data_IF_660254826933
#
_entry.id   IF_660254826933
#
_cell.length_a   1.000
_cell.length_b   1.000
_cell.length_c   1.000
_cell.angle_alpha   90.00
_cell.angle_beta   90.00
_cell.angle_gamma   90.00
#
_symmetry.space_group_name_H-M   'P 1'
#
loop_
_entity.id
_entity.type
_entity.pdbx_description
1 polymer ?
#
# COMPACT_ATOMS: atom_id res chain seq x y z
N UNK A 1 6.29 25.71 15.16
CA UNK A 1 5.60 24.59 14.51
C UNK A 1 6.36 24.74 12.89
N UNK A 2 7.26 25.29 12.75
CA UNK A 2 8.53 25.62 11.14
C UNK A 2 9.27 24.25 11.62
N UNK A 3 9.73 23.94 12.80
CA UNK A 3 10.79 23.26 13.17
C UNK A 3 10.69 22.06 13.14
N UNK A 4 8.84 21.59 13.58
CA UNK A 4 8.04 20.19 13.61
C UNK A 4 8.85 19.70 12.18
N UNK A 5 8.05 20.31 11.07
CA UNK A 5 8.06 20.36 9.68
C UNK A 5 9.17 20.14 9.10
N UNK A 6 10.12 20.38 9.31
CA UNK A 6 11.54 20.34 9.18
C UNK A 6 12.33 19.34 9.45
N UNK A 7 12.00 18.72 10.77
CA UNK A 7 12.22 17.12 11.26
C UNK A 7 11.49 16.53 10.28
N UNK A 8 9.95 16.18 10.08
CA UNK A 8 9.39 15.71 9.40
C UNK A 8 9.93 15.21 8.05
N UNK A 9 10.33 16.51 7.25
CA UNK A 9 11.08 16.37 5.59
C UNK A 9 12.50 15.63 6.09
N UNK A 10 13.20 16.23 6.85
CA UNK A 10 14.32 15.33 7.29
C UNK A 10 14.32 13.98 7.31
N UNK A 11 13.23 13.67 8.46
CA UNK A 11 13.37 12.05 8.62
C UNK A 11 12.65 11.28 7.26
N UNK A 12 11.65 11.86 6.58
CA UNK A 12 11.76 11.67 5.03
C UNK A 12 12.04 11.59 4.28
N UNK A 13 13.44 12.37 4.43
CA UNK A 13 14.35 12.79 3.43
C UNK A 13 15.28 11.32 3.82
N UNK A 14 15.69 11.12 5.11
CA UNK A 14 16.28 9.49 5.05
C UNK A 14 16.01 8.54 5.03
N UNK A 15 14.87 8.28 5.18
CA UNK A 15 13.90 7.30 5.19
C UNK A 15 14.24 6.70 3.71
N UNK A 16 14.09 7.81 2.71
CA UNK A 16 14.04 7.75 1.74
C UNK A 16 15.12 7.42 1.07
N UNK A 17 16.52 7.79 1.00
CA UNK A 17 17.74 7.95 0.86
C UNK A 17 18.36 6.05 1.17
N UNK A 18 17.68 5.89 2.16
CA UNK A 18 17.66 4.58 2.63
C UNK A 18 17.24 3.25 1.95
N UNK A 19 16.52 3.87 0.97
CA UNK A 19 15.41 2.90 0.83
C UNK A 19 15.36 2.40 -0.96
N UNK A 20 16.69 2.88 -1.76
CA UNK A 20 16.32 3.36 -2.71
C UNK A 20 17.43 2.16 -3.50
N UNK A 21 18.50 1.91 -2.74
CA UNK A 21 19.44 0.48 -2.79
C UNK A 21 19.72 -0.31 -1.85
N UNK A 22 20.08 -1.30 -1.69
CA UNK A 22 20.42 -2.55 -0.35
C UNK A 22 22.08 -1.64 -0.29
N UNK A 23 22.19 -1.00 1.01
CA UNK A 23 23.40 -0.91 1.50
C UNK A 23 24.52 -1.90 2.13
N UNK A 24 25.25 -2.64 1.16
CA UNK A 24 26.40 -3.35 1.78
C UNK A 24 26.65 -3.25 3.14
N UNK A 25 26.61 -1.97 3.63
CA UNK A 25 27.23 -1.38 5.18
C UNK A 25 26.08 -2.26 6.39
N UNK A 26 25.22 -1.83 6.18
CA UNK A 26 23.76 -1.86 6.32
C UNK A 26 22.94 -2.99 6.32
N UNK A 27 23.50 -4.14 6.16
CA UNK A 27 22.33 -5.08 5.48
C UNK A 27 21.51 -5.80 6.82
N UNK A 28 21.04 -5.21 8.01
CA UNK A 28 19.60 -5.29 8.68
C UNK A 28 19.27 -4.37 8.01
N UNK A 29 19.12 -3.70 7.25
CA UNK A 29 17.82 -2.45 6.80
C UNK A 29 17.55 -3.08 5.08
N UNK A 30 18.52 -3.75 4.82
CA UNK A 30 17.59 -4.41 3.43
C UNK A 30 16.42 -5.61 3.80
N UNK A 31 15.88 -6.31 4.62
CA UNK A 31 14.60 -6.62 4.70
C UNK A 31 13.28 -5.95 4.98
N UNK A 32 13.48 -4.85 5.68
CA UNK A 32 12.47 -3.49 5.19
C UNK A 32 12.67 -2.15 4.81
N UNK A 33 13.31 -2.57 2.80
CA UNK A 33 13.17 -1.51 2.23
C UNK A 33 11.98 -0.96 1.54
N UNK A 34 11.09 -2.36 1.52
CA UNK A 34 9.73 -1.65 1.21
C UNK A 34 9.30 -0.77 2.56
N UNK A 35 9.39 -1.28 3.92
CA UNK A 35 8.69 -0.31 4.79
C UNK A 35 9.30 0.81 4.83
N UNK A 36 10.80 1.05 4.85
CA UNK A 36 10.98 2.20 4.53
C UNK A 36 10.37 2.87 3.84
N UNK A 37 10.32 2.74 2.84
CA UNK A 37 10.28 3.27 0.98
C UNK A 37 8.85 3.89 1.30
N UNK A 38 7.48 2.94 1.94
CA UNK A 38 6.38 4.03 2.33
C UNK A 38 6.01 4.05 3.27
N UNK A 39 6.61 3.96 4.58
CA UNK A 39 7.13 5.23 5.65
C UNK A 39 7.58 6.70 5.34
N UNK A 40 8.86 6.74 4.21
CA UNK A 40 9.26 7.80 3.47
C UNK A 40 8.12 8.55 2.65
N UNK A 41 7.34 8.09 2.03
CA UNK A 41 6.37 8.76 1.41
C UNK A 41 5.28 9.00 1.85
N UNK A 42 4.95 8.57 3.20
CA UNK A 42 4.19 8.89 4.33
C UNK A 42 3.98 10.37 4.80
N UNK A 43 5.76 10.02 5.18
CA UNK A 43 6.22 11.48 5.87
C UNK A 43 6.39 12.49 5.09
N UNK A 44 6.97 12.51 3.44
CA UNK A 44 6.82 13.75 2.66
C UNK A 44 5.55 13.59 2.21
N UNK A 45 4.55 13.00 2.16
CA UNK A 45 2.94 13.79 2.14
C UNK A 45 2.71 14.54 3.05
N UNK A 46 2.77 14.05 4.51
CA UNK A 46 3.00 14.51 5.36
C UNK A 46 2.85 16.14 5.56
N UNK A 47 4.05 15.88 5.09
CA UNK A 47 5.19 17.46 4.91
C UNK A 47 4.23 18.32 4.07
N UNK A 48 4.29 17.55 2.45
CA UNK A 48 3.94 18.83 1.18
C UNK A 48 2.34 18.61 1.51
N UNK A 49 1.46 18.30 2.33
CA UNK A 49 0.14 18.91 2.79
C UNK A 49 0.36 19.77 3.76
N UNK A 50 1.04 19.65 4.67
CA UNK A 50 1.66 20.93 5.97
C UNK A 50 1.82 22.23 5.28
N UNK A 51 2.63 21.88 3.74
CA UNK A 51 3.31 23.12 3.01
C UNK A 51 2.18 23.77 2.23
N UNK A 52 1.24 23.24 2.01
CA UNK A 52 0.37 23.03 0.62
C UNK A 52 -1.16 23.79 1.84
N UNK A 53 -1.08 23.46 2.95
CA UNK A 53 -2.11 24.09 3.90
C UNK A 53 -2.29 25.93 4.33
N UNK A 54 -0.76 25.46 4.28
CA UNK A 54 0.03 27.53 4.18
C UNK A 54 -0.64 28.08 3.47
N UNK A 55 -0.90 27.61 1.79
CA UNK A 55 -1.11 28.37 0.66
C UNK A 55 -2.73 29.01 0.95
N UNK A 56 -2.54 30.32 0.59
CA UNK A 56 -3.83 30.90 0.64
C UNK A 56 -4.76 30.74 0.05
N UNK A 57 -4.18 29.76 -1.55
CA UNK A 57 -4.52 29.11 -2.50
C UNK A 57 -6.31 27.94 -1.56
N UNK A 58 -4.98 27.33 -0.97
CA UNK A 58 -5.54 25.79 -0.47
C UNK A 58 -6.45 26.44 0.33
N UNK A 59 -6.20 27.11 1.33
CA UNK A 59 -7.26 27.85 2.39
C UNK A 59 -8.62 28.26 1.83
N UNK A 60 -8.37 28.88 0.83
CA UNK A 60 -9.63 29.87 0.73
C UNK A 60 -10.82 28.39 -0.27
N UNK A 61 -9.94 27.37 -1.08
CA UNK A 61 -10.97 26.29 -1.45
C UNK A 61 -11.16 25.45 0.01
N UNK A 62 -10.47 25.43 1.35
CA UNK A 62 -10.55 24.48 1.93
C UNK A 62 -11.86 25.59 3.00
N UNK A 63 -12.02 26.89 2.93
CA UNK A 63 -12.45 27.23 3.59
C UNK A 63 -14.43 27.02 3.24
N UNK A 64 -14.38 26.70 2.13
CA UNK A 64 -15.94 26.68 1.69
C UNK A 64 -16.30 24.64 1.77
N UNK A 65 -17.26 24.77 2.40
CA UNK A 65 -18.01 23.77 3.26
C UNK A 65 -18.34 22.73 1.66
N UNK A 66 -18.76 23.54 0.81
CA UNK A 66 -19.11 22.67 -0.03
C UNK A 66 -17.80 21.69 -1.08
N UNK A 67 -16.84 21.87 -0.95
CA UNK A 67 -15.25 21.75 -1.28
C UNK A 67 -15.38 20.60 -0.52
N UNK A 68 -15.79 20.40 1.01
CA UNK A 68 -15.56 19.74 1.73
C UNK A 68 -16.57 18.17 1.99
N UNK A 69 -17.42 18.55 1.89
CA UNK A 69 -18.66 17.41 1.06
C UNK A 69 -18.17 16.89 -0.43
N UNK A 70 -17.94 17.36 -1.15
CA UNK A 70 -17.12 17.00 -2.35
C UNK A 70 -16.20 15.93 -2.30
N UNK A 71 -15.62 16.45 -0.87
CA UNK A 71 -14.41 15.24 -0.56
C UNK A 71 -14.50 14.05 -0.31
N UNK A 72 -15.44 14.44 0.86
CA UNK A 72 -15.84 13.29 1.37
C UNK A 72 -16.70 12.35 0.40
N UNK A 73 -17.79 12.55 -0.31
CA UNK A 73 -18.87 11.72 -1.01
C UNK A 73 -17.61 11.38 -2.43
N UNK A 74 -16.31 11.64 -2.51
CA UNK A 74 -15.35 11.50 -3.62
C UNK A 74 -14.95 10.02 -2.66
N UNK A 75 -13.94 10.51 -1.63
CA UNK A 75 -13.24 9.46 -1.12
C UNK A 75 -14.55 8.31 -0.74
N UNK A 76 -15.60 8.25 -0.05
CA UNK A 76 -16.68 7.65 -0.02
C UNK A 76 -16.74 6.58 -1.45
N UNK A 77 -17.24 7.18 -2.35
CA UNK A 77 -17.54 6.75 -4.08
C UNK A 77 -16.34 5.69 -4.44
N UNK A 78 -15.11 6.29 -3.69
CA UNK A 78 -13.73 5.57 -4.18
C UNK A 78 -13.38 4.14 -3.07
N UNK A 79 -13.82 4.19 -1.59
CA UNK A 79 -13.68 3.23 -1.04
C UNK A 79 -14.76 1.99 -1.10
N UNK A 80 -16.25 2.33 -1.95
CA UNK A 80 -16.70 1.33 -2.70
C UNK A 80 -16.40 0.56 -3.61
N UNK A 81 -15.85 1.47 -4.72
CA UNK A 81 -15.27 1.21 -5.87
C UNK A 81 -14.29 0.25 -5.98
N UNK A 82 -13.34 0.47 -4.53
CA UNK A 82 -12.52 -0.17 -4.41
C UNK A 82 -12.53 -1.52 -3.76
N UNK A 83 -13.53 -1.62 -2.74
CA UNK A 83 -13.93 -2.56 -2.18
C UNK A 83 -14.73 -3.64 -3.25
N UNK A 84 -15.25 -3.00 -4.13
CA UNK A 84 -15.91 -4.06 -5.06
C UNK A 84 -14.71 -4.97 -6.45
N UNK A 85 -14.08 -3.88 -6.28
CA UNK A 85 -12.88 -4.82 -7.43
C UNK A 85 -11.57 -5.26 -6.49
N UNK A 86 -11.75 -5.44 -5.41
CA UNK A 86 -10.91 -6.28 -4.27
C UNK A 86 -11.71 -7.17 -4.24
N UNK A 87 -13.20 -7.77 -4.07
CA UNK A 87 -13.92 -8.51 -3.91
C UNK A 87 -13.84 -9.72 -5.42
N UNK A 88 -13.72 -9.13 -6.40
CA UNK A 88 -13.76 -9.36 -7.99
C UNK A 88 -12.02 -10.03 -7.76
N UNK A 89 -11.07 -9.54 -7.37
CA UNK A 89 -9.57 -10.01 -7.53
C UNK A 89 -9.72 -11.10 -6.49
N UNK A 90 -10.30 -11.28 -5.48
CA UNK A 90 -9.80 -12.10 -4.54
C UNK A 90 -10.64 -13.59 -5.22
N UNK A 91 -12.04 -13.07 -5.60
CA UNK A 91 -12.72 -14.30 -6.36
C UNK A 91 -12.09 -15.43 -7.47
N UNK A 92 -11.33 -14.08 -8.31
CA UNK A 92 -10.77 -14.27 -9.90
C UNK A 92 -9.51 -15.60 -9.07
N UNK A 93 -9.07 -14.84 -8.00
CA UNK A 93 -7.17 -16.02 -7.47
C UNK A 93 -8.18 -17.25 -6.66
N UNK A 94 -9.46 -17.43 -5.76
CA UNK A 94 -9.38 -18.31 -5.62
C UNK A 94 -11.14 -19.00 -6.14
N UNK A 95 -11.51 -18.41 -6.98
CA UNK A 95 -12.62 -19.06 -7.57
C UNK A 95 -13.92 -19.37 -6.93
N UNK A 96 -13.94 -18.48 -5.31
CA UNK A 96 -14.90 -18.84 -4.44
C UNK A 96 -14.85 -17.55 -3.83
N UNK A 97 -16.42 -16.89 -2.91
CA UNK A 97 -16.50 -15.73 -2.74
C UNK A 97 -15.76 -14.98 -1.30
N UNK A 98 -14.95 -14.12 -1.83
CA UNK A 98 -14.39 -13.02 -1.08
C UNK A 98 -14.53 -12.94 0.42
N UNK A 99 -16.08 -13.20 0.65
CA UNK A 99 -16.46 -12.81 2.14
C UNK A 99 -16.00 -13.96 3.01
N UNK A 100 -15.47 -15.57 2.72
CA UNK A 100 -14.56 -16.46 3.30
C UNK A 100 -13.52 -15.80 3.46
N UNK A 101 -12.87 -14.88 2.98
CA UNK A 101 -11.35 -14.31 3.40
C UNK A 101 -11.60 -12.86 3.91
N UNK A 102 -12.32 -12.64 5.04
CA UNK A 102 -12.41 -11.26 5.48
C UNK A 102 -11.19 -10.78 6.02
N UNK A 103 -10.11 -11.16 5.90
CA UNK A 103 -9.09 -10.39 6.44
C UNK A 103 -8.35 -9.81 5.18
N UNK A 104 -8.00 -10.55 4.20
CA UNK A 104 -7.44 -10.66 2.83
C UNK A 104 -8.36 -9.59 2.19
N UNK A 105 -9.87 -9.87 2.26
CA UNK A 105 -10.54 -8.72 1.58
C UNK A 105 -10.29 -7.60 1.59
N UNK A 106 -10.13 -7.75 3.56
CA UNK A 106 -10.19 -6.24 3.99
C UNK A 106 -8.43 -5.19 3.36
N UNK A 107 -7.02 -6.06 3.63
CA UNK A 107 -6.12 -5.81 3.18
C UNK A 107 -6.29 -5.53 1.42
N UNK A 108 -6.67 -6.61 0.17
CA UNK A 108 -6.92 -5.87 -0.60
C UNK A 108 -7.48 -4.47 -0.98
N UNK A 109 -8.81 -4.71 -0.27
CA UNK A 109 -9.73 -3.29 -0.40
C UNK A 109 -8.62 -2.47 -0.08
N UNK A 110 -7.56 -2.12 0.65
CA UNK A 110 -6.86 -1.05 1.11
C UNK A 110 -6.19 -1.15 0.46
N UNK A 111 -5.05 -2.06 -0.41
CA UNK A 111 -4.11 -1.68 -1.68
C UNK A 111 -5.00 -1.15 -3.32
N UNK A 112 -6.17 -1.81 -3.64
CA UNK A 112 -7.03 -1.12 -4.65
C UNK A 112 -7.07 0.11 -4.21
N UNK A 113 -7.56 0.52 -2.71
CA UNK A 113 -7.54 1.73 -2.62
C UNK A 113 -6.99 2.85 -3.05
N UNK A 114 -5.63 2.36 -2.42
CA UNK A 114 -3.91 3.15 -2.87
C UNK A 114 -3.80 3.11 -4.21
N UNK A 115 -4.12 1.87 -4.99
CA UNK A 115 -4.10 1.95 -6.39
C UNK A 115 -5.30 3.41 -7.13
N UNK A 116 -6.15 3.77 -6.78
CA UNK A 116 -7.10 4.45 -6.99
C UNK A 116 -6.71 5.60 -6.52
N UNK A 117 -6.09 6.01 -5.28
CA UNK A 117 -5.79 7.48 -4.76
C UNK A 117 -4.67 7.99 -5.50
N UNK A 118 -3.61 6.96 -6.35
CA UNK A 118 -2.59 6.78 -6.96
C UNK A 118 -2.45 8.37 -7.85
N UNK A 119 -3.21 8.81 -8.86
CA UNK A 119 -3.22 9.62 -9.49
C UNK A 119 -3.26 10.90 -8.60
N UNK A 120 -4.30 11.05 -7.71
CA UNK A 120 -4.63 12.17 -6.78
C UNK A 120 -3.46 12.68 -5.91
N UNK A 121 -2.57 11.64 -4.94
CA UNK A 121 -1.11 11.48 -4.52
C UNK A 121 -0.46 12.40 -5.36
N UNK A 122 -0.57 11.93 -6.83
CA UNK A 122 0.40 12.68 -7.47
C UNK A 122 0.09 13.88 -8.26
N UNK A 123 -1.32 14.37 -8.06
CA UNK A 123 -1.81 15.33 -8.36
C UNK A 123 -1.27 16.33 -6.98
N UNK A 124 -1.22 15.45 -6.36
CA UNK A 124 -1.01 16.88 -4.78
C UNK A 124 0.50 17.13 -5.11
N UNK A 125 1.19 16.21 -5.16
CA UNK A 125 2.93 16.39 -5.26
C UNK A 125 2.95 17.38 -6.26
N UNK A 126 2.48 17.37 -7.41
CA UNK A 126 3.03 18.30 -8.72
C UNK A 126 2.34 19.97 -8.33
N UNK A 127 1.54 20.07 -7.93
CA UNK A 127 0.59 21.21 -7.04
C UNK A 127 1.64 21.71 -5.97
N UNK A 128 1.60 21.01 -5.63
CA UNK A 128 2.61 21.75 -4.40
C UNK A 128 4.46 22.05 -5.08
N UNK A 129 4.69 21.11 -5.87
CA UNK A 129 6.11 21.39 -7.17
C UNK A 129 5.83 22.96 -7.55
N UNK A 130 4.46 23.52 -8.25
CA UNK A 130 4.20 24.30 -8.85
C UNK A 130 4.60 25.95 -7.95
N UNK A 131 3.77 25.59 -6.60
CA UNK A 131 3.59 26.65 -5.70
C UNK A 131 5.44 26.78 -5.46
N UNK A 132 6.05 25.88 -5.10
CA UNK A 132 7.09 25.67 -4.35
C UNK A 132 7.84 26.28 -5.22
N UNK A 133 8.29 26.41 -6.68
CA UNK A 133 8.97 26.73 -7.55
C UNK A 133 8.55 28.50 -7.58
N UNK A 134 7.21 28.59 -7.49
CA UNK A 134 7.15 30.42 -7.62
C UNK A 134 7.52 30.75 -5.85
N UNK A 135 7.91 30.00 -4.69
CA UNK A 135 7.91 30.55 -3.84
C UNK A 135 9.43 30.50 -3.34
N UNK A 136 10.64 29.84 -4.01
CA UNK A 136 12.11 30.05 -4.13
C UNK A 136 12.91 31.64 -4.53
N UNK A 137 11.61 31.86 -5.59
CA UNK A 137 12.01 33.38 -5.79
C UNK A 137 12.22 34.26 -4.96
N UNK A 138 10.90 33.82 -3.87
CA UNK A 138 10.88 35.24 -2.71
C UNK A 138 11.57 35.07 -1.45
N UNK A 139 11.67 33.14 -1.70
CA UNK A 139 12.74 32.74 -0.60
C UNK A 139 14.21 33.35 -0.79
N UNK A 140 14.86 33.26 -2.08
CA UNK A 140 16.28 33.85 -2.22
C UNK A 140 16.51 35.09 -2.15
N UNK A 141 15.10 36.25 -2.36
CA UNK A 141 15.40 37.50 -2.00
C UNK A 141 15.32 37.85 -0.74
N UNK A 142 14.57 37.02 0.17
CA UNK A 142 14.48 36.95 1.67
C UNK A 142 15.51 36.71 2.41
N UNK A 143 16.41 35.75 1.76
CA UNK A 143 18.08 35.32 2.36
C UNK A 143 18.87 36.75 1.93
N UNK A 144 18.52 37.36 0.61
CA UNK A 144 19.76 38.20 0.82
C UNK A 144 19.74 39.05 1.32
N UNK A 145 17.86 39.77 1.74
CA UNK A 145 17.42 40.86 2.27
C UNK A 145 17.74 40.62 3.79
N UNK A 146 17.40 39.61 4.35
CA UNK A 146 17.21 39.15 5.59
C UNK A 146 17.53 38.01 6.38
N UNK A 147 18.44 37.46 5.78
CA UNK A 147 19.15 35.96 6.10
C UNK A 147 18.03 35.22 6.20
N UNK A 148 16.78 35.08 6.03
CA UNK A 148 15.92 34.40 6.71
C UNK A 148 16.09 32.87 5.93
N UNK A 149 17.23 31.92 6.23
CA UNK A 149 17.59 30.94 5.38
C UNK A 149 16.20 29.74 5.33
N UNK A 150 14.90 30.14 6.56
CA UNK A 150 13.97 29.01 6.01
C UNK A 150 12.90 29.15 5.29
N UNK A 151 13.22 30.68 4.63
CA UNK A 151 12.11 30.92 3.66
C UNK A 151 12.82 30.38 1.93
N UNK A 152 13.81 29.56 2.06
CA UNK A 152 14.18 29.11 1.40
C UNK A 152 14.14 27.31 1.52
N UNK A 153 14.40 27.13 3.16
CA UNK A 153 14.29 25.43 3.10
C UNK A 153 12.84 24.88 2.84
N UNK A 154 11.88 25.55 3.26
CA UNK A 154 10.71 24.64 2.90
C UNK A 154 10.62 24.36 1.69
N UNK A 155 10.73 26.02 0.05
CA UNK A 155 10.74 25.22 -0.74
C UNK A 155 11.29 24.63 -2.03
N UNK A 156 12.46 24.27 -0.76
CA UNK A 156 13.54 23.68 -1.67
C UNK A 156 13.26 22.02 -1.12
N UNK A 157 12.93 22.10 -0.16
CA UNK A 157 12.46 20.48 0.71
C UNK A 157 11.25 19.79 -0.19
N UNK A 158 10.29 20.70 -0.46
CA UNK A 158 8.95 20.32 -0.63
C UNK A 158 9.71 19.89 -2.39
N UNK A 159 10.42 20.78 -3.35
CA UNK A 159 10.93 20.11 -4.49
C UNK A 159 11.29 18.90 -4.21
N UNK A 160 12.52 18.79 -3.56
CA UNK A 160 13.15 17.20 -3.38
C UNK A 160 11.98 16.25 -2.91
N UNK A 161 11.05 16.60 -2.21
CA UNK A 161 9.98 15.41 -1.64
C UNK A 161 8.74 15.20 -2.19
N UNK A 162 8.58 16.42 -3.29
CA UNK A 162 7.32 15.94 -4.16
C UNK A 162 8.24 15.28 -5.40
N UNK A 163 9.29 16.00 -5.78
CA UNK A 163 9.63 14.91 -6.95
C UNK A 163 10.15 13.47 -6.46
N UNK A 164 9.93 13.35 -5.54
CA UNK A 164 10.31 11.89 -4.76
C UNK A 164 9.21 11.05 -4.51
N UNK A 165 8.26 11.49 -4.36
CA UNK A 165 7.06 11.24 -4.16
C UNK A 165 6.48 10.88 -5.71
N UNK A 166 6.48 11.80 -6.72
CA UNK A 166 6.11 11.31 -8.52
C UNK A 166 6.60 9.76 -8.75
N UNK A 167 8.11 9.62 -8.27
CA UNK A 167 9.26 9.13 -8.69
C UNK A 167 8.84 8.03 -8.24
N UNK A 168 8.50 7.71 -6.86
CA UNK A 168 8.14 6.21 -6.18
C UNK A 168 6.42 5.75 -6.49
N UNK A 169 6.12 6.41 -6.12
CA UNK A 169 4.04 6.37 -6.34
C UNK A 169 3.75 6.19 -7.82
N UNK A 170 4.44 6.95 -8.45
CA UNK A 170 4.59 6.66 -10.09
C UNK A 170 5.27 5.46 -10.53
N UNK A 171 6.59 4.79 -10.11
CA UNK A 171 6.66 3.28 -10.50
C UNK A 171 6.39 2.68 -10.01
N UNK A 172 5.02 2.50 -8.73
CA UNK A 172 4.39 1.25 -8.10
C UNK A 172 3.76 0.20 -8.98
N UNK A 173 3.12 0.62 -10.23
CA UNK A 173 2.41 -0.13 -10.99
C UNK A 173 3.49 -0.84 -11.84
N UNK A 174 4.72 -0.05 -12.12
CA UNK A 174 5.54 -1.23 -13.48
C UNK A 174 6.20 -2.47 -12.10
N UNK A 175 6.53 -2.43 -10.73
CA UNK A 175 6.98 -3.21 -10.12
C UNK A 175 6.10 -3.78 -8.98
N UNK A 176 5.87 -3.22 -8.03
CA UNK A 176 4.89 -3.90 -6.83
C UNK A 176 3.81 -3.88 -6.52
N UNK A 177 3.17 -3.07 -7.93
CA UNK A 177 1.59 -3.08 -7.70
C UNK A 177 0.87 -3.69 -8.86
N UNK A 178 1.82 -4.55 -9.86
CA UNK A 178 1.65 -4.91 -11.17
C UNK A 178 0.25 -6.12 -10.72
N UNK A 179 -0.72 -6.27 -12.10
CA UNK A 179 -1.96 -6.65 -11.60
C UNK A 179 -1.52 -8.44 -11.52
N UNK A 180 -0.10 -9.14 -12.05
CA UNK A 180 0.16 -10.09 -11.81
C UNK A 180 1.08 -10.41 -10.11
N UNK A 181 1.45 -9.49 -9.79
CA UNK A 181 1.95 -9.35 -8.48
C UNK A 181 0.90 -9.32 -7.77
N UNK A 182 0.02 -8.21 -7.74
CA UNK A 182 -0.90 -8.14 -6.87
C UNK A 182 -1.94 -9.52 -6.59
N UNK A 183 -1.94 -10.51 -7.69
CA UNK A 183 -2.34 -12.24 -7.75
C UNK A 183 -1.76 -12.84 -6.58
N UNK A 184 -0.24 -12.55 -6.68
CA UNK A 184 0.33 -13.76 -5.56
C UNK A 184 0.20 -12.93 -4.46
N UNK A 185 0.06 -11.58 -4.24
CA UNK A 185 0.67 -10.55 -2.99
C UNK A 185 -1.42 -11.32 -2.66
N UNK A 186 -1.92 -11.45 -3.00
CA UNK A 186 -3.59 -11.80 -2.47
C UNK A 186 -3.24 -13.49 -2.10
N UNK A 187 -2.75 -14.30 -2.65
CA UNK A 187 -2.43 -15.67 -2.09
C UNK A 187 -2.07 -15.48 -1.41
N UNK A 188 -0.90 -14.59 -0.92
CA UNK A 188 0.20 -14.40 0.13
C UNK A 188 -0.34 -13.98 1.20
N UNK A 189 -1.42 -13.00 1.09
CA UNK A 189 -2.39 -12.56 2.47
C UNK A 189 -2.71 -13.89 2.90
N UNK A 190 -3.62 -14.14 1.93
CA UNK A 190 -4.42 -15.36 2.41
C UNK A 190 -3.99 -16.31 3.59
N UNK A 191 -2.86 -16.73 2.82
CA UNK A 191 -1.98 -18.21 3.47
C UNK A 191 -1.76 -17.58 5.18
N UNK A 192 -1.26 -16.38 5.12
CA UNK A 192 -0.39 -15.90 6.53
C UNK A 192 -2.06 -15.53 7.54
N UNK A 193 -3.19 -14.92 6.83
CA UNK A 193 -4.18 -13.89 7.75
C UNK A 193 -4.95 -15.61 7.56
N UNK A 194 -5.73 -15.83 6.58
CA UNK A 194 -7.37 -16.22 6.75
C UNK A 194 -7.07 -17.23 6.59
N UNK A 195 -6.01 -18.31 5.81
CA UNK A 195 -5.72 -20.04 5.73
C UNK A 195 -5.43 -20.24 7.22
N UNK A 196 -6.00 -21.73 7.56
CA UNK A 196 -5.54 -22.00 8.85
C UNK A 196 -4.71 -23.52 8.31
N UNK A 197 -3.38 -23.38 9.19
CA UNK A 197 -2.31 -24.87 8.88
C UNK A 197 -3.12 -25.31 9.74
N UNK A 198 -3.50 -25.64 11.16
CA UNK A 198 -3.93 -26.10 12.18
C UNK A 198 -5.66 -26.46 11.97
N UNK A 199 -6.25 -27.23 11.05
CA UNK A 199 -7.12 -27.85 11.11
C UNK A 199 -7.49 -29.16 11.54
N UNK A 200 -8.58 -29.57 11.81
CA UNK A 200 -9.14 -30.98 12.54
C UNK A 200 -9.95 -31.88 11.29
N UNK A 201 -9.69 -31.31 9.70
CA UNK A 201 -10.52 -31.84 8.91
C UNK A 201 -10.04 -33.44 8.48
N UNK A 202 -10.58 -34.47 8.09
CA UNK A 202 -10.18 -35.56 7.86
C UNK A 202 -9.57 -35.64 6.16
N UNK A 203 -9.10 -36.54 6.39
CA UNK A 203 -8.34 -36.93 4.77
C UNK A 203 -7.70 -35.99 3.93
N UNK A 204 -7.33 -34.74 4.83
CA UNK A 204 -6.37 -33.51 4.43
C UNK A 204 -5.03 -33.60 5.70
N UNK A 205 -4.17 -33.72 4.34
CA UNK A 205 -2.68 -33.74 5.39
C UNK A 205 -2.32 -32.12 6.29
N UNK A 206 -1.69 -31.86 7.57
CA UNK A 206 -1.96 -30.92 8.34
C UNK A 206 -0.70 -29.92 7.74
N UNK A 207 -0.20 -30.37 6.46
CA UNK A 207 0.91 -29.63 5.60
C UNK A 207 0.51 -28.74 4.31
N UNK A 208 -0.92 -29.15 4.56
CA UNK A 208 -1.77 -27.89 3.47
C UNK A 208 -3.06 -27.18 4.12
N UNK A 209 -2.86 -25.69 4.17
CA UNK A 209 -3.27 -25.21 5.26
C UNK A 209 -5.14 -24.83 4.40
N UNK A 210 -5.88 -25.02 5.27
CA UNK A 210 -7.17 -24.99 4.60
C UNK A 210 -8.18 -23.63 5.06
N UNK A 211 -8.58 -23.08 4.30
CA UNK A 211 -10.41 -22.25 4.82
C UNK A 211 -11.52 -22.73 4.64
N UNK A 212 -12.38 -22.41 5.91
CA UNK A 212 -13.40 -23.00 5.87
C UNK A 212 -14.54 -22.38 5.14
N UNK A 213 -15.30 -22.47 4.30
CA UNK A 213 -16.56 -22.43 3.20
C UNK A 213 -18.04 -22.24 4.00
N UNK A 214 -18.12 -20.93 4.14
CA UNK A 214 -19.88 -20.62 5.32
C UNK A 214 -19.85 -21.38 6.05
N UNK A 215 -21.23 -20.89 6.52
CA UNK A 215 -21.25 -20.65 8.75
C UNK A 215 -20.87 -22.33 9.20
N UNK A 216 -21.59 -23.36 8.06
CA UNK A 216 -21.43 -25.24 8.50
C UNK A 216 -20.17 -25.68 9.14
N UNK A 217 -19.03 -24.62 8.45
CA UNK A 217 -17.41 -25.20 8.25
C UNK A 217 -17.35 -26.75 7.66
N UNK A 218 -18.53 -26.89 6.67
CA UNK A 218 -18.25 -28.19 6.27
C UNK A 218 -17.65 -28.59 5.19
N UNK A 219 -17.21 -27.77 4.02
CA UNK A 219 -16.40 -27.63 3.28
C UNK A 219 -15.42 -26.34 3.15
N UNK A 220 -14.49 -26.94 2.45
CA UNK A 220 -12.91 -26.28 2.95
C UNK A 220 -11.85 -26.28 1.69
N UNK A 221 -11.36 -25.33 0.89
CA UNK A 221 -10.83 -24.97 0.27
C UNK A 221 -9.39 -25.06 0.75
N UNK A 222 -8.91 -25.71 -0.01
CA UNK A 222 -7.17 -26.73 0.12
C UNK A 222 -6.08 -25.91 -0.73
N UNK A 223 -4.99 -24.80 0.35
CA UNK A 223 -3.69 -24.59 -0.62
C UNK A 223 -2.76 -25.31 -0.47
N UNK A 224 -1.99 -25.44 -1.13
CA UNK A 224 -0.89 -25.70 -1.28
C UNK A 224 -0.02 -25.29 -0.05
N UNK A 225 0.85 -26.04 0.19
CA UNK A 225 1.88 -25.47 1.24
C UNK A 225 2.81 -24.40 0.47
N UNK A 226 2.95 -23.47 1.31
CA UNK A 226 4.47 -22.24 1.13
C UNK A 226 5.25 -22.42 1.64
N UNK A 227 6.28 -22.46 1.63
CA UNK A 227 7.57 -22.73 2.84
C UNK A 227 7.34 -21.40 3.64
N UNK A 228 7.50 -21.51 5.18
CA UNK A 228 7.36 -20.53 6.12
C UNK A 228 7.90 -18.94 5.50
N UNK A 229 6.88 -18.40 5.63
CA UNK A 229 6.50 -17.04 5.37
C UNK A 229 6.48 -16.12 6.65
N UNK A 230 7.96 -15.25 6.43
CA UNK A 230 8.19 -13.88 7.49
C UNK A 230 7.39 -12.86 6.76
N UNK A 231 6.79 -12.20 7.35
CA UNK A 231 6.60 -10.80 7.04
C UNK A 231 7.17 -9.90 6.72
N UNK A 232 8.38 -10.31 7.25
CA UNK A 232 9.50 -9.76 6.14
C UNK A 232 10.14 -10.10 4.87
N UNK A 233 9.77 -11.18 4.79
CA UNK A 233 10.08 -11.66 2.90
C UNK A 233 8.91 -11.61 2.19
N UNK A 234 7.67 -11.43 2.64
CA UNK A 234 6.63 -10.97 2.42
C UNK A 234 6.09 -10.43 1.01
N UNK A 235 7.09 -9.74 0.83
CA UNK A 235 6.70 -8.62 -0.17
C UNK A 235 8.01 -8.97 -1.37
N UNK A 236 8.96 -9.99 -1.18
CA UNK A 236 9.98 -9.90 -1.99
C UNK A 236 9.80 -11.01 -2.93
N UNK A 237 8.85 -12.00 -1.67
CA UNK A 237 8.63 -13.63 -2.74
C UNK A 237 7.99 -13.83 -3.98
N UNK A 238 8.86 -14.28 -4.72
CA UNK A 238 7.74 -14.39 -5.96
C UNK A 238 7.04 -16.11 -5.84
N UNK A 239 5.57 -16.28 -5.58
CA UNK A 239 5.67 -17.07 -6.21
C UNK A 239 4.26 -18.09 -7.07
N UNK A 240 4.94 -18.70 -7.52
CA UNK A 240 3.55 -19.33 -8.55
C UNK A 240 1.95 -19.59 -8.03
N UNK A 241 0.51 -18.56 -8.06
CA UNK A 241 -0.40 -18.76 -7.85
C UNK A 241 -0.98 -20.21 -8.36
N UNK A 242 -1.70 -20.98 -7.57
CA UNK A 242 -2.40 -22.42 -8.15
C UNK A 242 -3.39 -21.89 -9.09
N UNK A 243 -3.59 -22.47 -10.75
CA UNK A 243 -4.85 -22.24 -11.52
C UNK A 243 -6.21 -22.22 -10.59
N UNK A 244 -5.82 -23.32 -10.00
CA UNK A 244 -6.92 -23.88 -9.39
C UNK A 244 -6.98 -24.21 -8.04
N UNK A 245 -8.13 -23.94 -7.14
CA UNK A 245 -8.14 -24.78 -5.58
C UNK A 245 -8.78 -25.93 -5.55
N UNK A 246 -8.48 -26.42 -4.84
CA UNK A 246 -9.78 -27.83 -4.38
C UNK A 246 -10.11 -27.42 -3.44
N UNK A 247 -11.94 -28.18 -4.00
CA UNK A 247 -12.77 -27.61 -2.84
C UNK A 247 -12.85 -29.24 -2.24
N UNK A 248 -12.90 -29.41 -0.87
CA UNK A 248 -13.16 -30.63 -0.06
C UNK A 248 -14.21 -30.65 0.87
N UNK A 249 -14.56 -31.42 1.22
CA UNK A 249 -15.61 -32.01 2.06
C UNK A 249 -14.66 -32.17 3.70
N UNK A 250 -14.40 -31.59 4.91
CA UNK A 250 -13.84 -31.60 5.95
C UNK A 250 -14.31 -32.74 6.78
N UNK A 251 -15.66 -33.39 7.03
CA UNK A 251 -15.70 -34.40 7.72
C UNK A 251 -15.30 -35.33 6.67
N UNK A 252 -15.61 -35.99 5.54
CA UNK A 252 -15.82 -37.11 4.82
C UNK A 252 -14.24 -37.17 4.25
N UNK A 253 -13.51 -35.74 3.89
CA UNK A 253 -11.77 -36.06 3.42
C UNK A 253 -12.41 -36.54 1.83
N UNK A 254 -13.14 -36.09 1.10
CA UNK A 254 -13.36 -36.87 -0.07
C UNK A 254 -12.60 -35.82 -0.88
N UNK A 255 -11.09 -35.52 -1.60
CA UNK A 255 -10.77 -35.15 -2.40
C UNK A 255 -10.85 -35.76 -3.37
N UNK A 256 -11.09 -34.58 -4.83
CA UNK A 256 -11.33 -35.52 -6.02
C UNK A 256 -9.97 -36.21 -6.57
N UNK A 257 -10.44 -37.55 -7.38
CA UNK A 257 -9.24 -38.29 -7.27
C UNK A 257 -8.27 -38.27 -8.07
N UNK A 258 -8.46 -36.60 -8.63
CA UNK A 258 -7.20 -36.18 -10.06
C UNK A 258 -6.33 -35.55 -9.17
N UNK A 259 -6.24 -35.41 -7.76
CA UNK A 259 -5.17 -34.95 -7.15
C UNK A 259 -3.95 -35.69 -6.83
N UNK A 260 -2.81 -35.35 -7.34
CA UNK A 260 -1.51 -35.95 -7.04
C UNK A 260 -0.47 -34.94 -6.51
N UNK A 261 -0.44 -35.45 -5.66
CA UNK A 261 0.83 -34.72 -4.58
C UNK A 261 2.13 -33.68 -5.33
#
# INVERSE_FOLDING_TARGET
MRMALGIVAFLGLVLFTNSIEPNPDFTFINPYLLVLSVCGVVLALVFICGVLERSPFWKSIWSLTSARWIVYIIFTAMVLVASGKAASQVNAVFGVDAASFPRTYAFTTALVLFKLAKPWLIGVAIGALIVSLCAVRRGLKAVVENYEIWALFMPVMTIILGAFVIFRVGGWDNNELSNKRLDQKIFLMAQVLDLNAKHNCNGIPDTHPVIFLGPTQERVLVAPPVPDLDFTTFFHTDIEVPDRFVQADCRTGDVPSNWSY
#
